data_IF_718893715893
#
_entry.id   IF_718893715893
#
_cell.length_a   1.000
_cell.length_b   1.000
_cell.length_c   1.000
_cell.angle_alpha   90.00
_cell.angle_beta   90.00
_cell.angle_gamma   90.00
#
_symmetry.space_group_name_H-M   'P 1'
#
loop_
_entity.id
_entity.type
_entity.pdbx_description
1 polymer ?
#
# COMPACT_ATOMS: atom_id res chain seq x y z
N UNK A 1 -7.58 39.55 -5.95
CA UNK A 1 -7.41 39.99 -7.43
C UNK A 1 -6.92 38.78 -7.96
N UNK A 2 -6.20 39.27 -9.38
CA UNK A 2 -5.93 37.95 -10.98
C UNK A 2 -5.00 37.70 -10.13
N UNK A 3 -3.60 38.25 -8.89
CA UNK A 3 -2.45 37.69 -8.65
C UNK A 3 -2.76 36.60 -8.12
N UNK A 4 -3.52 37.11 -7.00
CA UNK A 4 -4.20 35.76 -5.14
C UNK A 4 -4.77 34.38 -6.41
N UNK A 5 -5.70 34.71 -7.54
CA UNK A 5 -6.99 33.86 -7.89
C UNK A 5 -5.54 32.97 -8.44
N UNK A 6 -4.38 33.21 -9.18
CA UNK A 6 -3.59 32.45 -10.36
C UNK A 6 -2.44 31.66 -8.60
N UNK A 7 -2.34 32.40 -7.60
CA UNK A 7 -1.90 31.31 -6.70
C UNK A 7 -2.53 30.64 -6.47
N UNK A 8 -3.67 30.35 -5.81
CA UNK A 8 -4.61 29.91 -5.53
C UNK A 8 -4.74 28.73 -6.80
N UNK A 9 -5.10 28.82 -8.09
CA UNK A 9 -4.96 28.08 -8.90
C UNK A 9 -4.05 26.89 -9.14
N UNK A 10 -2.87 27.42 -9.18
CA UNK A 10 -1.26 27.05 -9.10
C UNK A 10 -0.92 26.03 -7.81
N UNK A 11 -1.71 26.61 -6.49
CA UNK A 11 -1.37 25.53 -5.33
C UNK A 11 -2.73 24.30 -5.41
N UNK A 12 -4.04 24.41 -5.95
CA UNK A 12 -4.55 23.66 -6.30
C UNK A 12 -3.88 22.45 -6.94
N UNK A 13 -3.29 23.10 -8.07
CA UNK A 13 -3.02 21.98 -9.21
C UNK A 13 -1.79 21.18 -8.60
N UNK A 14 -0.65 22.26 -7.89
CA UNK A 14 0.38 21.66 -7.22
C UNK A 14 0.04 20.27 -5.91
N UNK A 15 -1.24 20.84 -5.55
CA UNK A 15 -2.08 19.87 -4.42
C UNK A 15 -2.58 18.67 -5.15
N UNK A 16 -3.33 18.45 -6.41
CA UNK A 16 -3.76 17.16 -6.92
C UNK A 16 -2.81 16.65 -7.58
N UNK A 17 -2.15 17.72 -7.95
CA UNK A 17 -0.84 16.77 -8.92
C UNK A 17 0.36 15.46 -7.93
N UNK A 18 0.49 15.78 -6.75
CA UNK A 18 0.84 15.37 -5.54
C UNK A 18 0.19 14.68 -5.61
N UNK A 19 -1.16 14.43 -5.27
CA UNK A 19 -2.08 13.75 -4.40
C UNK A 19 -2.64 12.49 -5.43
N UNK A 20 -2.28 12.64 -6.77
CA UNK A 20 -1.85 11.92 -7.47
C UNK A 20 -0.56 10.58 -8.11
N UNK A 21 0.68 11.29 -7.80
CA UNK A 21 1.72 10.82 -7.97
C UNK A 21 1.69 10.01 -6.28
N UNK A 22 1.12 10.68 -4.94
CA UNK A 22 1.13 10.21 -3.99
C UNK A 22 0.10 8.39 -3.99
N UNK A 23 -0.97 8.64 -4.76
CA UNK A 23 -1.75 7.50 -5.27
C UNK A 23 -1.29 6.45 -5.91
N UNK A 24 -0.20 7.25 -6.82
CA UNK A 24 0.94 6.25 -8.29
C UNK A 24 1.59 5.76 -6.96
N UNK A 25 2.21 6.13 -6.00
CA UNK A 25 3.11 5.48 -4.80
C UNK A 25 2.66 4.34 -4.15
N UNK A 26 1.39 5.12 -3.39
CA UNK A 26 0.41 3.56 -3.07
C UNK A 26 0.28 2.67 -3.57
N UNK A 27 -0.30 2.70 -5.01
CA UNK A 27 -0.56 1.51 -5.78
C UNK A 27 1.10 0.68 -5.98
N UNK A 28 1.95 1.26 -6.38
CA UNK A 28 2.98 0.86 -6.59
C UNK A 28 3.42 -0.35 -5.19
N UNK A 29 3.43 0.58 -3.99
CA UNK A 29 3.53 -0.30 -2.71
C UNK A 29 2.68 -0.98 -2.30
N UNK A 30 1.28 -1.43 -3.20
CA UNK A 30 0.15 -2.47 -2.72
C UNK A 30 0.67 -3.68 -3.52
N UNK A 31 1.41 -2.75 -5.15
CA UNK A 31 1.70 -3.71 -5.63
C UNK A 31 3.25 -4.59 -5.05
N UNK A 32 3.61 -3.73 -4.66
CA UNK A 32 4.95 -5.03 -4.00
C UNK A 32 4.66 -5.55 -2.68
N UNK A 33 3.38 -4.97 -1.71
CA UNK A 33 3.32 -5.74 -1.09
C UNK A 33 2.59 -7.31 -1.12
N UNK A 34 1.82 -7.51 -2.01
CA UNK A 34 1.58 -8.50 -2.66
C UNK A 34 2.26 -9.65 -3.19
N UNK A 35 3.69 -9.33 -4.01
CA UNK A 35 4.40 -9.85 -4.16
C UNK A 35 5.06 -10.69 -2.69
N UNK A 36 5.55 -9.52 -2.38
CA UNK A 36 5.93 -9.64 -0.66
C UNK A 36 5.19 -10.92 0.20
N UNK A 37 3.52 -10.48 0.45
CA UNK A 37 2.79 -11.69 0.82
C UNK A 37 2.94 -12.76 -0.02
N UNK A 38 2.88 -13.10 -1.34
CA UNK A 38 3.44 -14.49 -1.93
C UNK A 38 4.49 -14.79 -1.55
N UNK A 39 5.65 -14.21 -1.74
CA UNK A 39 6.94 -15.00 -1.37
C UNK A 39 6.66 -15.52 0.10
N UNK A 40 5.99 -14.76 1.18
CA UNK A 40 6.07 -15.24 2.41
C UNK A 40 5.06 -16.09 2.62
N UNK A 41 4.11 -16.65 1.52
CA UNK A 41 3.18 -17.39 1.49
C UNK A 41 4.29 -19.27 1.18
N UNK A 42 5.11 -18.88 0.27
CA UNK A 42 5.66 -20.18 -0.25
C UNK A 42 6.96 -20.19 0.59
N UNK A 43 7.44 -19.12 1.39
CA UNK A 43 8.31 -19.96 2.49
C UNK A 43 7.66 -19.95 3.98
N UNK A 44 6.46 -20.04 3.78
CA UNK A 44 5.10 -20.73 4.95
C UNK A 44 4.81 -21.62 4.72
N UNK A 45 4.83 -22.18 3.28
CA UNK A 45 4.44 -23.33 2.92
C UNK A 45 5.68 -24.74 3.15
N UNK A 46 6.74 -23.78 2.72
CA UNK A 46 7.42 -24.80 2.07
C UNK A 46 8.23 -24.85 3.96
N UNK A 47 8.74 -24.11 4.86
CA UNK A 47 8.57 -24.11 6.16
C UNK A 47 7.51 -25.31 7.01
N UNK A 48 5.68 -25.29 6.79
CA UNK A 48 5.12 -26.11 6.90
C UNK A 48 5.82 -27.80 6.92
N UNK A 49 5.62 -27.87 5.35
CA UNK A 49 5.95 -29.07 4.52
C UNK A 49 7.29 -29.95 5.55
N UNK A 50 8.68 -29.03 5.77
CA UNK A 50 9.51 -29.41 6.49
C UNK A 50 9.19 -29.48 7.64
N UNK A 51 9.01 -28.71 8.73
CA UNK A 51 8.29 -28.87 10.26
C UNK A 51 7.55 -30.71 10.21
N UNK A 52 6.57 -30.53 9.31
CA UNK A 52 5.77 -31.88 9.43
C UNK A 52 6.27 -33.07 9.04
N UNK A 53 7.70 -32.56 8.12
CA UNK A 53 8.57 -33.84 7.99
C UNK A 53 9.62 -33.72 9.03
N UNK A 54 9.80 -33.34 10.43
CA UNK A 54 10.56 -33.05 11.26
C UNK A 54 12.08 -32.96 10.88
N UNK A 55 12.55 -32.31 9.67
CA UNK A 55 13.49 -31.55 8.88
C UNK A 55 13.62 -29.85 9.51
N UNK A 56 12.63 -29.47 10.12
CA UNK A 56 12.79 -27.80 11.02
C UNK A 56 12.39 -27.75 12.00
N UNK A 57 12.79 -27.03 12.68
CA UNK A 57 12.40 -26.48 13.95
C UNK A 57 11.58 -25.77 14.25
N UNK A 58 10.99 -25.84 15.15
CA UNK A 58 9.92 -25.18 15.74
C UNK A 58 10.18 -23.61 15.64
N UNK A 59 11.34 -23.57 15.89
CA UNK A 59 11.84 -21.81 15.63
C UNK A 59 11.63 -21.11 14.18
N UNK A 60 12.14 -22.04 13.74
CA UNK A 60 12.15 -21.52 11.75
C UNK A 60 10.48 -21.80 11.58
N UNK A 61 9.49 -22.90 11.64
CA UNK A 61 8.37 -22.97 11.62
C UNK A 61 7.84 -21.17 12.00
N UNK A 62 7.64 -20.77 13.64
CA UNK A 62 7.24 -20.02 14.46
C UNK A 62 7.94 -18.32 13.39
N UNK A 63 9.10 -18.45 13.04
CA UNK A 63 9.38 -17.46 12.61
C UNK A 63 8.60 -17.08 10.97
N UNK A 64 8.66 -18.55 9.88
CA UNK A 64 7.75 -18.14 8.88
C UNK A 64 6.40 -17.80 8.83
N UNK A 65 5.95 -18.13 10.48
CA UNK A 65 4.49 -17.72 10.63
C UNK A 65 4.36 -15.91 10.71
N UNK A 66 4.99 -15.74 11.30
CA UNK A 66 5.61 -14.53 11.80
C UNK A 66 5.77 -13.61 10.30
N UNK A 67 6.72 -13.79 10.02
CA UNK A 67 6.70 -13.45 8.49
C UNK A 67 5.97 -13.36 7.70
N UNK A 68 4.69 -14.36 7.63
CA UNK A 68 3.45 -14.07 6.57
C UNK A 68 2.53 -12.92 7.55
N UNK A 69 2.36 -13.44 8.88
CA UNK A 69 1.29 -11.89 9.22
C UNK A 69 1.92 -10.85 9.45
N UNK A 70 3.36 -10.48 8.98
CA UNK A 70 3.72 -9.20 8.90
C UNK A 70 3.41 -8.88 7.59
N UNK A 71 3.57 -9.53 6.55
CA UNK A 71 3.62 -9.35 5.40
C UNK A 71 2.00 -9.10 4.77
N UNK A 72 1.36 -9.71 5.57
CA UNK A 72 -0.41 -9.78 5.66
C UNK A 72 -0.79 -8.60 6.12
N UNK A 73 -0.11 -8.05 7.03
CA UNK A 73 -0.40 -6.48 8.06
C UNK A 73 -0.01 -5.52 6.63
N UNK A 74 1.20 -5.42 6.29
CA UNK A 74 1.63 -4.75 5.58
C UNK A 74 0.75 -4.62 4.06
N UNK A 75 0.48 -5.68 3.86
CA UNK A 75 -0.82 -5.62 2.43
C UNK A 75 -2.01 -5.00 2.68
N UNK A 76 -2.30 -5.41 4.20
CA UNK A 76 -3.66 -4.42 4.47
C UNK A 76 -3.50 -2.92 4.36
N UNK A 77 -2.29 -2.56 5.36
CA UNK A 77 -2.11 -0.84 5.86
C UNK A 77 -1.44 -0.49 4.24
N UNK A 78 -1.32 -1.01 2.82
CA UNK A 78 -1.03 -0.88 1.87
C UNK A 78 -2.22 -0.21 1.31
N UNK A 79 -3.41 -1.26 1.46
CA UNK A 79 -4.73 -1.07 0.91
C UNK A 79 -5.55 -0.20 1.27
N UNK A 80 -4.95 0.03 2.21
CA UNK A 80 -6.24 0.97 3.14
C UNK A 80 -5.45 2.43 2.43
N UNK A 81 -4.43 2.69 2.43
CA UNK A 81 -3.73 4.04 2.28
C UNK A 81 -3.76 4.08 0.67
N UNK A 82 -4.15 3.20 0.05
CA UNK A 82 -4.62 3.07 -1.37
C UNK A 82 -5.74 3.87 -1.73
N UNK A 83 -6.64 3.33 -0.57
CA UNK A 83 -7.81 3.76 -0.83
C UNK A 83 -8.06 5.46 -0.19
N UNK A 84 -7.32 5.32 0.80
CA UNK A 84 -7.67 6.41 1.36
C UNK A 84 -7.41 7.54 0.43
N UNK A 85 -6.20 7.53 -0.04
CA UNK A 85 -5.31 8.46 -1.06
C UNK A 85 -6.38 8.69 -2.23
N UNK A 86 -7.10 7.60 -3.08
CA UNK A 86 -7.94 7.76 -3.95
C UNK A 86 -8.98 8.25 -3.20
N UNK A 87 -9.43 8.47 -2.59
CA UNK A 87 -10.86 9.16 -1.83
C UNK A 87 -10.27 10.53 -1.68
N UNK A 88 -9.01 11.17 -1.40
CA UNK A 88 -8.61 12.57 -1.53
C UNK A 88 -8.61 12.74 -2.88
N UNK A 89 -8.27 12.29 -4.06
CA UNK A 89 -8.47 12.78 -5.42
C UNK A 89 -9.81 12.46 -5.64
N UNK A 90 -10.50 12.10 -5.63
CA UNK A 90 -12.26 12.40 -5.88
C UNK A 90 -12.43 13.33 -4.99
N UNK A 91 -12.15 13.50 -3.66
CA UNK A 91 -12.45 14.85 -3.26
C UNK A 91 -12.58 15.98 -3.91
N UNK A 92 -10.71 16.41 -4.45
CA UNK A 92 -10.03 17.42 -4.72
C UNK A 92 -11.46 17.36 -6.16
N UNK A 93 -11.02 16.31 -7.14
CA UNK A 93 -11.92 16.31 -8.05
C UNK A 93 -13.23 17.08 -8.10
N UNK A 94 -14.43 16.74 -7.59
CA UNK A 94 -15.76 16.84 -6.89
C UNK A 94 -15.54 18.45 -6.71
N UNK A 95 -14.22 19.12 -5.94
CA UNK A 95 -13.96 20.43 -5.25
C UNK A 95 -14.40 21.33 -6.70
N UNK A 96 -13.17 20.46 -7.71
CA UNK A 96 -13.25 21.62 -8.78
C UNK A 96 -14.17 21.23 -10.12
N UNK A 97 -14.69 20.46 -9.66
CA UNK A 97 -16.49 20.26 -10.62
C UNK A 97 -17.19 21.01 -10.34
N UNK A 98 -17.43 21.52 -9.13
CA UNK A 98 -18.63 22.14 -8.13
C UNK A 98 -18.39 23.55 -8.68
N UNK A 99 -17.93 24.20 -9.47
CA UNK A 99 -17.77 25.76 -10.01
C UNK A 99 -18.47 25.28 -11.31
#
# INVERSE_FOLDING_TARGET
TQLNQQIAINTMRQNVTQAINDLKAAIASYAAAEKNLAAAQSAFDFAEKKFNMGTASSFDYTNAINMKAQAESTLVQAKYDMIFKSKIIDYYLDKTLDF
#
